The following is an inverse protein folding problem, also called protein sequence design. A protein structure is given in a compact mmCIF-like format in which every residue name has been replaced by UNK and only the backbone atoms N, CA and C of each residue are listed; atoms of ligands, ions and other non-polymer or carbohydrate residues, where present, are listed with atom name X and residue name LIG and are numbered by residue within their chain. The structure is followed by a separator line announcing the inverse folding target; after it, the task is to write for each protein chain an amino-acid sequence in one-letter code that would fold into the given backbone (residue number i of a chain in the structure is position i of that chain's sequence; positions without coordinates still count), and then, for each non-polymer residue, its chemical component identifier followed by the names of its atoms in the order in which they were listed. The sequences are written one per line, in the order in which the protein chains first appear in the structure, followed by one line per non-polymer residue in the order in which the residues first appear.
data_IF_007644763531
#
_entry.id   IF_007644763531
#
_cell.length_a   1.000
_cell.length_b   1.000
_cell.length_c   1.000
_cell.angle_alpha   90.00
_cell.angle_beta   90.00
_cell.angle_gamma   90.00
#
_symmetry.space_group_name_H-M   'P 1'
#
loop_
_entity.id
_entity.type
_entity.pdbx_description
1 polymer ?
#
# COMPACT_ATOMS: atom_id res chain seq x y z
N UNK A 1 -3.29 2.89 2.19
CA UNK A 1 -3.15 4.10 1.03
C UNK A 1 -3.27 2.87 -0.10
N UNK A 2 -3.95 3.38 -0.98
CA UNK A 2 -3.99 2.28 -2.34
C UNK A 2 -3.21 3.20 -3.63
N UNK A 3 -3.41 4.60 -3.85
CA UNK A 3 -2.66 4.89 -4.67
C UNK A 3 -0.82 5.34 -4.92
N UNK A 4 -0.44 5.21 -5.98
CA UNK A 4 0.97 5.19 -5.95
C UNK A 4 1.26 6.61 -5.98
N UNK A 5 2.22 7.14 -5.29
CA UNK A 5 2.38 8.68 -4.96
C UNK A 5 3.56 9.19 -5.30
N UNK A 6 3.82 9.79 -5.72
CA UNK A 6 5.15 10.64 -6.38
C UNK A 6 5.03 11.92 -6.65
N UNK A 7 6.54 12.85 -6.48
CA UNK A 7 6.27 13.97 -6.59
C UNK A 7 6.35 14.24 -7.71
N UNK A 8 5.43 15.78 -8.11
CA UNK A 8 5.32 16.77 -9.64
C UNK A 8 7.02 16.64 -10.05
N UNK A 9 7.23 16.35 -11.53
CA UNK A 9 8.71 16.94 -12.19
C UNK A 9 9.12 17.92 -11.35
N UNK A 10 8.77 19.13 -11.90
CA UNK A 10 8.79 20.31 -11.40
C UNK A 10 9.27 20.68 -9.65
N UNK A 11 8.83 19.58 -8.91
CA UNK A 11 9.04 19.33 -7.34
C UNK A 11 10.21 18.42 -6.87
N UNK A 12 10.75 17.35 -7.95
CA UNK A 12 11.85 16.94 -7.63
C UNK A 12 13.44 16.91 -7.50
N UNK A 13 14.22 17.07 -7.02
CA UNK A 13 15.23 17.41 -7.44
C UNK A 13 16.43 16.20 -8.06
N UNK A 14 15.66 15.34 -8.24
CA UNK A 14 16.84 14.48 -9.16
C UNK A 14 16.30 14.24 -10.91
N UNK A 15 17.17 14.54 -11.22
CA UNK A 15 17.26 15.32 -12.95
C UNK A 15 17.36 13.53 -13.52
N UNK A 16 17.44 12.65 -12.71
CA UNK A 16 18.10 11.88 -13.52
C UNK A 16 16.48 10.03 -13.24
N UNK A 17 15.72 10.17 -12.74
CA UNK A 17 14.33 9.65 -12.06
C UNK A 17 12.96 10.60 -13.03
N UNK A 18 13.22 11.42 -13.15
CA UNK A 18 11.86 11.76 -13.89
C UNK A 18 10.63 11.10 -15.20
N UNK A 19 9.80 10.37 -13.97
CA UNK A 19 8.86 9.15 -15.14
C UNK A 19 8.38 10.31 -15.96
N UNK A 20 8.42 9.10 -17.57
CA UNK A 20 7.87 9.98 -18.52
C UNK A 20 6.08 10.40 -18.55
N UNK A 21 6.01 11.22 -18.01
CA UNK A 21 4.49 11.92 -17.82
C UNK A 21 3.67 11.78 -19.32
N UNK A 22 3.12 11.15 -19.56
CA UNK A 22 1.31 11.74 -20.30
C UNK A 22 0.65 12.59 -19.64
N UNK A 23 0.59 13.53 -19.07
CA UNK A 23 -0.81 14.89 -18.83
C UNK A 23 -1.77 14.18 -19.77
N UNK A 24 -2.66 13.07 -18.57
CA UNK A 24 -4.06 13.01 -19.35
C UNK A 24 -5.15 13.89 -17.92
N UNK A 25 -4.08 14.83 -16.70
CA UNK A 25 -4.52 13.91 -15.24
C UNK A 25 -5.72 14.99 -14.74
N UNK A 26 -6.89 14.31 -14.68
CA UNK A 26 -7.58 15.07 -13.65
C UNK A 26 -7.65 15.43 -12.36
N UNK A 27 -7.72 16.39 -12.03
CA UNK A 27 -7.32 16.88 -10.74
C UNK A 27 -8.13 16.61 -9.35
N UNK A 28 -7.07 16.12 -8.67
CA UNK A 28 -7.79 14.98 -7.17
C UNK A 28 -6.96 15.99 -6.26
N UNK A 29 -7.76 15.66 -4.86
CA UNK A 29 -7.47 15.96 -3.33
C UNK A 29 -7.08 14.13 -2.63
N UNK A 30 -6.12 14.15 -2.15
CA UNK A 30 -5.66 13.07 -1.27
C UNK A 30 -5.09 13.61 0.59
N UNK A 31 -5.76 12.92 0.99
CA UNK A 31 -5.86 13.16 2.56
C UNK A 31 -4.77 12.22 2.94
N UNK A 32 -3.75 13.17 3.77
CA UNK A 32 -2.40 12.21 4.61
C UNK A 32 -2.09 12.84 5.73
N UNK A 33 -2.26 11.63 6.91
CA UNK A 33 -2.03 11.69 8.06
C UNK A 33 -2.50 13.47 8.74
N UNK A 34 -3.78 13.50 7.99
CA UNK A 34 -4.69 14.63 8.46
C UNK A 34 -3.98 16.01 7.34
N UNK A 35 -3.28 16.07 6.72
CA UNK A 35 -3.39 17.22 5.46
C UNK A 35 -3.92 16.71 4.58
N UNK A 36 -4.37 17.66 3.77
CA UNK A 36 -4.78 17.71 2.13
C UNK A 36 -3.61 18.07 1.23
N UNK A 37 -3.82 17.65 0.03
CA UNK A 37 -2.70 17.76 -0.77
C UNK A 37 -3.44 17.42 -2.34
N UNK A 38 -2.89 18.27 -2.70
CA UNK A 38 -3.55 18.66 -4.45
C UNK A 38 -2.37 17.69 -5.39
N UNK A 39 -2.99 16.92 -6.24
CA UNK A 39 -2.74 15.70 -7.07
C UNK A 39 -3.12 15.66 -8.22
N UNK A 40 -2.43 15.13 -9.36
CA UNK A 40 -2.92 15.03 -10.97
C UNK A 40 -2.62 13.56 -11.16
N UNK A 41 -3.53 12.85 -11.91
CA UNK A 41 -3.97 11.48 -12.24
C UNK A 41 -2.89 11.33 -13.04
N UNK A 42 -2.24 10.55 -13.10
CA UNK A 42 -1.53 9.90 -15.02
C UNK A 42 -0.78 8.05 -14.79
N UNK A 43 -0.22 7.80 -15.75
CA UNK A 43 0.15 6.97 -15.60
C UNK A 43 1.73 7.54 -16.14
N UNK A 44 2.71 6.30 -15.39
CA UNK A 44 3.97 6.20 -15.15
C UNK A 44 4.62 4.98 -15.46
N UNK A 45 5.45 4.44 -16.50
CA UNK A 45 6.43 3.36 -16.93
C UNK A 45 7.01 3.06 -15.36
N UNK A 46 6.51 1.89 -15.08
CA UNK A 46 7.45 1.66 -13.95
C UNK A 46 8.34 0.05 -14.24
N UNK A 47 9.88 0.43 -13.32
CA UNK A 47 10.58 -0.53 -13.53
C UNK A 47 10.91 -0.82 -11.69
N UNK A 48 10.39 -1.60 -11.48
CA UNK A 48 10.32 -2.39 -10.11
C UNK A 48 11.48 -2.94 -9.52
N UNK A 49 12.95 -2.72 -9.30
CA UNK A 49 14.16 -3.58 -9.21
C UNK A 49 14.32 -4.80 -8.32
N UNK A 50 14.47 -5.80 -8.92
CA UNK A 50 14.55 -7.10 -8.03
C UNK A 50 13.19 -7.93 -8.53
N UNK A 51 12.52 -7.27 -9.78
CA UNK A 51 11.82 -8.10 -10.24
C UNK A 51 11.82 -8.34 -11.70
N UNK A 52 10.46 -8.93 -11.80
CA UNK A 52 10.38 -8.75 -13.46
C UNK A 52 9.42 -7.49 -14.12
N UNK A 53 9.16 -7.13 -12.91
CA UNK A 53 8.19 -5.89 -13.60
C UNK A 53 8.90 -4.76 -13.70
N UNK A 54 8.84 -4.54 -15.45
CA UNK A 54 9.58 -3.49 -15.91
C UNK A 54 8.74 -3.12 -17.10
N UNK A 55 8.99 -1.53 -17.44
CA UNK A 55 8.41 -1.12 -18.53
C UNK A 55 6.59 -1.22 -18.74
N UNK A 56 6.31 -1.39 -17.23
CA UNK A 56 4.91 -1.44 -17.36
C UNK A 56 4.13 -0.56 -16.66
N UNK A 57 3.29 0.13 -17.46
CA UNK A 57 2.50 1.60 -17.16
C UNK A 57 1.53 1.55 -15.90
N UNK A 58 1.87 2.03 -14.95
CA UNK A 58 1.22 2.15 -13.55
C UNK A 58 0.47 3.55 -13.42
N UNK A 59 -0.74 3.41 -12.86
CA UNK A 59 -1.71 4.46 -12.19
C UNK A 59 -0.67 4.87 -11.22
N UNK A 60 -0.85 6.75 -11.28
CA UNK A 60 0.24 7.33 -10.20
C UNK A 60 -0.11 8.49 -10.04
N UNK A 61 -0.60 9.23 -9.04
CA UNK A 61 -0.82 10.53 -8.56
C UNK A 61 0.34 11.33 -8.39
N UNK A 62 0.55 11.91 -9.21
CA UNK A 62 1.11 13.13 -8.61
C UNK A 62 0.86 14.60 -7.84
N UNK A 63 1.84 14.48 -6.98
CA UNK A 63 1.87 15.96 -6.12
C UNK A 63 2.83 16.81 -5.84
N UNK A 64 1.96 17.63 -5.71
CA UNK A 64 2.99 19.10 -5.62
C UNK A 64 3.71 19.20 -4.55
N UNK A 65 5.04 19.20 -4.02
CA UNK A 65 5.26 19.39 -2.84
C UNK A 65 5.57 20.26 -1.68
N UNK A 66 4.13 19.93 -1.31
CA UNK A 66 3.83 21.12 -0.07
C UNK A 66 4.58 21.69 1.20
N UNK A 67 5.21 20.89 1.57
CA UNK A 67 6.29 20.39 2.85
C UNK A 67 7.69 19.86 2.88
N UNK A 68 8.28 19.63 3.45
CA UNK A 68 9.65 19.04 4.07
C UNK A 68 9.17 17.41 3.74
N UNK A 69 8.50 17.41 4.68
CA UNK A 69 7.81 16.18 4.84
C UNK A 69 6.16 15.81 4.01
N UNK A 70 6.07 15.77 2.97
CA UNK A 70 4.71 15.93 1.94
C UNK A 70 4.70 14.37 1.74
N UNK A 71 3.38 13.98 1.58
CA UNK A 71 3.01 12.15 1.49
C UNK A 71 4.14 11.21 1.00
N UNK A 72 4.73 10.63 2.36
CA UNK A 72 6.01 9.66 1.83
C UNK A 72 7.07 10.28 0.76
N UNK A 73 6.86 11.75 1.05
CA UNK A 73 7.91 12.49 -0.31
C UNK A 73 8.72 13.21 0.97
N UNK A 74 10.43 13.04 1.14
CA UNK A 74 11.15 13.51 1.78
C UNK A 74 12.61 12.97 1.55
N UNK A 75 13.64 13.61 2.18
CA UNK A 75 15.03 13.44 1.90
C UNK A 75 15.14 11.92 1.81
N UNK A 76 14.62 10.88 2.48
CA UNK A 76 14.72 9.55 1.80
C UNK A 76 14.04 8.72 0.97
N UNK A 77 12.43 9.36 1.02
CA UNK A 77 11.85 8.67 0.02
C UNK A 77 11.43 9.63 -0.81
N UNK A 78 10.68 9.31 -2.39
CA UNK A 78 10.29 9.74 -3.12
C UNK A 78 8.77 9.93 -3.75
N UNK A 79 8.09 9.07 -2.44
CA UNK A 79 6.76 8.80 -2.92
C UNK A 79 6.61 7.76 -2.04
N UNK A 80 4.98 6.80 -2.22
CA UNK A 80 4.51 5.79 -1.54
C UNK A 80 4.05 4.83 -2.81
N UNK A 81 4.30 3.74 -2.62
CA UNK A 81 3.83 2.17 -3.49
C UNK A 81 2.47 1.86 -2.34
N UNK A 82 1.07 2.46 -3.30
CA UNK A 82 -0.15 1.95 -2.80
C UNK A 82 0.02 0.77 -3.43
N UNK A 83 -0.67 -0.35 -2.29
CA UNK A 83 -1.18 -1.60 -2.62
C UNK A 83 -2.71 -1.63 -2.08
N UNK A 84 -3.41 -1.06 -0.95
CA UNK A 84 -4.86 -1.21 -0.99
C UNK A 84 -5.80 -1.24 -1.73
N UNK A 85 -7.14 -1.13 -1.53
CA UNK A 85 -8.14 -1.98 -2.31
C UNK A 85 -8.20 -0.53 -3.00
N UNK A 86 -8.84 -1.01 -4.81
CA UNK A 86 -9.44 0.31 -5.62
C UNK A 86 -10.28 1.05 -4.63
N UNK A 87 -11.09 0.64 -4.39
CA UNK A 87 -12.40 1.40 -3.35
C UNK A 87 -11.98 2.72 -2.71
N UNK A 88 -10.50 2.67 -1.85
CA UNK A 88 -9.88 3.36 -1.45
C UNK A 88 -9.09 4.36 -2.66
N UNK A 89 -8.72 3.96 -3.77
CA UNK A 89 -8.15 4.70 -5.14
C UNK A 89 -8.87 6.30 -5.05
N UNK A 90 -7.89 7.24 -5.01
CA UNK A 90 -8.60 8.66 -5.81
C UNK A 90 -7.74 8.69 -7.18
N UNK A 91 -7.23 7.59 -8.01
CA UNK A 91 -7.27 8.05 -9.57
C UNK A 91 -8.43 7.92 -9.96
N UNK A 92 -8.54 8.30 -11.00
CA UNK A 92 -9.47 8.17 -12.19
C UNK A 92 -8.87 7.67 -13.30
N UNK A 93 -9.49 6.44 -13.58
CA UNK A 93 -10.28 5.45 -13.29
C UNK A 93 -9.99 5.22 -11.90
N UNK A 94 -10.51 4.70 -10.99
CA UNK A 94 -10.32 4.20 -9.61
C UNK A 94 -9.08 2.75 -10.11
N UNK A 95 -8.36 2.33 -10.12
CA UNK A 95 -7.64 1.66 -10.48
C UNK A 95 -6.55 1.92 -9.73
N UNK A 96 -5.69 0.47 -9.41
CA UNK A 96 -4.66 0.46 -8.51
C UNK A 96 -3.49 0.22 -9.01
N UNK A 97 -1.94 0.32 -8.33
CA UNK A 97 -0.79 -0.48 -8.77
C UNK A 97 -1.23 -2.27 -8.97
N UNK A 98 -1.49 -3.04 -8.22
CA UNK A 98 -2.51 -3.91 -7.88
C UNK A 98 -2.72 -4.47 -8.80
N UNK A 99 -4.08 -3.60 -9.15
CA UNK A 99 -5.25 -4.14 -10.29
C UNK A 99 -4.37 -4.41 -11.13
N UNK A 100 -3.67 -3.27 -11.96
CA UNK A 100 -2.74 -3.23 -12.78
C UNK A 100 -1.78 -4.68 -13.53
N UNK A 101 -1.39 -4.44 -12.37
CA UNK A 101 -0.44 -5.76 -12.50
C UNK A 101 -0.76 -7.30 -12.72
N UNK A 102 -2.11 -7.49 -11.56
CA UNK A 102 -2.79 -8.35 -12.15
C UNK A 102 -3.35 -8.79 -13.32
N UNK A 103 -4.31 -7.72 -13.39
CA UNK A 103 -4.82 -7.98 -14.12
C UNK A 103 -4.34 -8.03 -15.47
N UNK A 104 -3.18 -7.56 -15.69
CA UNK A 104 -2.18 -7.44 -16.90
C UNK A 104 -1.25 -8.78 -17.12
N UNK A 105 -1.67 -9.95 -16.19
CA UNK A 105 -0.88 -10.46 -16.34
C UNK A 105 0.52 -10.75 -16.30
N UNK A 106 1.33 -9.36 -15.05
CA UNK A 106 1.84 -9.19 -14.84
C UNK A 106 2.58 -9.89 -13.77
N UNK A 107 1.66 -10.21 -12.93
CA UNK A 107 2.20 -11.12 -11.67
C UNK A 107 0.89 -11.98 -11.27
N UNK A 108 1.61 -13.30 -11.08
CA UNK A 108 0.76 -14.63 -11.05
C UNK A 108 -0.63 -14.73 -9.95
N UNK A 109 -0.29 -13.93 -8.86
CA UNK A 109 -1.44 -13.91 -7.99
C UNK A 109 -1.54 -12.03 -7.44
N UNK A 110 -2.71 -11.67 -7.28
CA UNK A 110 -3.03 -10.88 -6.42
C UNK A 110 -3.13 -10.67 -4.94
N UNK A 111 -1.38 -10.75 -4.76
CA UNK A 111 -1.10 -10.89 -3.33
C UNK A 111 0.06 -10.02 -2.96
N UNK A 112 0.77 -9.58 -1.89
CA UNK A 112 1.93 -8.86 -1.29
C UNK A 112 2.11 -10.10 -0.32
N UNK A 113 3.32 -10.04 -0.52
CA UNK A 113 4.03 -10.95 1.09
C UNK A 113 4.95 -9.58 1.37
N UNK A 114 4.97 -8.94 2.97
CA UNK A 114 6.01 -8.31 3.52
C UNK A 114 6.56 -9.06 4.53
N UNK A 115 7.87 -9.31 4.13
CA UNK A 115 9.03 -9.30 5.53
C UNK A 115 9.43 -8.71 5.73
N UNK A 116 9.15 -7.92 7.76
CA UNK A 116 9.80 -7.09 8.16
C UNK A 116 10.65 -7.80 9.44
N UNK A 117 12.22 -7.83 8.52
CA UNK A 117 13.34 -8.24 10.23
C UNK A 117 12.95 -7.78 10.93
N UNK A 118 13.79 -8.14 11.81
CA UNK A 118 14.64 -7.84 13.12
C UNK A 118 15.54 -6.46 12.85
N UNK A 119 15.72 -5.74 13.95
CA UNK A 119 16.62 -4.61 13.46
C UNK A 119 17.95 -4.63 12.95
N UNK A 120 18.62 -6.26 13.68
CA UNK A 120 19.74 -6.34 13.13
C UNK A 120 19.94 -6.98 11.81
N UNK A 121 18.95 -7.62 11.29
CA UNK A 121 18.65 -8.09 9.91
C UNK A 121 18.02 -7.22 8.73
N UNK A 122 17.89 -5.85 9.25
CA UNK A 122 16.80 -4.58 8.14
C UNK A 122 16.68 -4.67 6.95
N UNK A 123 18.26 -5.32 6.29
CA UNK A 123 18.40 -5.02 5.01
C UNK A 123 18.02 -6.82 4.26
N UNK A 124 17.63 -7.79 5.07
CA UNK A 124 16.89 -9.06 4.79
C UNK A 124 15.40 -8.73 4.38
N UNK A 125 14.65 -7.56 5.25
CA UNK A 125 12.99 -7.32 4.61
C UNK A 125 12.96 -7.19 3.50
N UNK A 126 12.02 -7.74 3.34
CA UNK A 126 11.55 -7.20 1.74
C UNK A 126 9.92 -7.61 1.52
N UNK A 127 9.80 -6.96 0.23
CA UNK A 127 8.07 -7.18 -0.38
C UNK A 127 8.36 -8.14 -1.56
N UNK A 128 7.21 -8.64 -1.45
CA UNK A 128 7.20 -9.93 -2.48
C UNK A 128 5.99 -9.56 -3.71
N UNK A 129 5.96 -8.96 -4.52
CA UNK A 129 4.61 -9.01 -5.07
C UNK A 129 4.23 -9.80 -5.73
N UNK A 130 2.91 -10.29 -5.65
CA UNK A 130 2.31 -11.45 -6.43
C UNK A 130 3.13 -12.63 -6.25
N UNK A 131 3.24 -12.61 -4.68
CA UNK A 131 3.75 -13.73 -3.62
C UNK A 131 4.40 -15.14 -4.66
N UNK A 132 5.35 -14.50 -5.40
CA UNK A 132 6.21 -15.52 -6.51
C UNK A 132 7.37 -16.48 -6.25
N UNK A 133 7.90 -16.40 -4.48
CA UNK A 133 8.86 -17.03 -3.87
C UNK A 133 8.48 -17.10 -2.46
N UNK A 134 8.50 -18.63 -1.99
CA UNK A 134 8.38 -18.59 -0.63
C UNK A 134 9.79 -18.74 -0.15
N UNK A 135 10.83 -17.97 0.39
CA UNK A 135 12.09 -18.41 0.63
C UNK A 135 12.22 -18.10 2.01
N UNK A 136 13.02 -18.67 2.87
CA UNK A 136 13.22 -18.94 4.41
C UNK A 136 14.19 -17.31 4.64
N UNK A 137 13.52 -16.68 5.38
CA UNK A 137 14.05 -15.34 5.53
C UNK A 137 13.52 -15.01 7.07
N UNK A 138 14.44 -13.75 7.51
CA UNK A 138 14.21 -13.31 8.89
C UNK A 138 13.89 -14.23 10.35
N UNK A 139 14.93 -15.53 9.96
CA UNK A 139 14.61 -16.90 11.06
C UNK A 139 13.28 -17.89 10.55
N UNK A 140 12.13 -16.91 9.38
CA UNK A 140 11.19 -18.26 9.24
C UNK A 140 11.47 -19.25 8.00
N UNK A 141 10.85 -20.08 7.59
CA UNK A 141 10.66 -20.86 6.77
C UNK A 141 10.11 -20.42 5.41
N UNK A 142 9.52 -19.11 5.97
CA UNK A 142 8.57 -18.25 4.52
C UNK A 142 7.12 -18.91 4.35
N UNK A 143 6.78 -19.94 4.89
CA UNK A 143 5.22 -20.62 4.94
C UNK A 143 4.14 -19.63 5.96
N UNK A 144 3.32 -19.78 5.53
CA UNK A 144 1.87 -18.78 5.78
C UNK A 144 1.80 -20.23 7.35
N UNK A 145 1.61 -19.39 8.18
CA UNK A 145 1.17 -20.54 9.38
C UNK A 145 -0.34 -20.50 9.85
N UNK A 146 -0.83 -19.21 9.49
CA UNK A 146 -2.50 -19.10 9.45
C UNK A 146 -2.75 -18.06 8.44
N UNK A 147 -4.45 -18.25 8.15
CA UNK A 147 -4.66 -17.34 7.21
C UNK A 147 -6.36 -16.64 8.04
N UNK A 148 -6.44 -15.79 7.86
CA UNK A 148 -7.30 -15.25 8.36
C UNK A 148 -8.33 -14.11 7.23
N UNK A 149 -9.76 -14.18 7.27
CA UNK A 149 -9.90 -13.65 6.57
C UNK A 149 -10.29 -12.15 7.10
N UNK A 150 -10.45 -11.25 5.63
CA UNK A 150 -11.28 -9.60 6.01
C UNK A 150 -12.17 -9.71 5.93
N UNK A 151 -13.24 -8.83 7.22
CA UNK A 151 -14.28 -8.85 7.69
C UNK A 151 -15.05 -7.82 6.27
N UNK A 152 -14.07 -6.91 5.71
CA UNK A 152 -14.82 -5.99 4.25
C UNK A 152 -13.55 -6.71 3.54
N UNK A 153 -13.85 -6.13 2.06
CA UNK A 153 -13.33 -5.76 0.64
C UNK A 153 -13.05 -4.76 0.58
N UNK A 154 -12.75 -3.89 1.35
CA UNK A 154 -12.31 -2.37 0.97
C UNK A 154 -10.79 -1.75 1.71
N UNK A 155 -10.47 -2.75 2.62
CA UNK A 155 -9.54 -2.32 3.59
C UNK A 155 -8.86 -3.97 3.75
N UNK A 156 -7.72 -3.65 4.28
CA UNK A 156 -6.74 -4.90 5.01
C UNK A 156 -6.96 -4.99 6.26
N UNK A 157 -8.38 -5.58 7.10
CA UNK A 157 -8.64 -5.34 8.88
C UNK A 157 -8.58 -7.00 9.07
N UNK A 158 -8.68 -7.08 9.75
CA UNK A 158 -9.01 -8.35 11.21
C UNK A 158 -9.54 -8.50 12.20
N UNK A 159 -10.31 -9.40 12.41
CA UNK A 159 -10.90 -9.44 13.80
C UNK A 159 -10.42 -9.86 14.97
N UNK A 160 -9.83 -8.83 15.71
CA UNK A 160 -9.15 -10.01 17.03
C UNK A 160 -9.96 -10.03 18.13
N UNK A 161 -9.81 -11.34 18.07
CA UNK A 161 -10.79 -11.78 19.63
C UNK A 161 -10.24 -11.82 20.63
N UNK A 162 -9.10 -11.64 21.26
CA UNK A 162 -8.89 -11.41 22.28
C UNK A 162 -7.21 -10.72 22.47
N UNK A 163 -6.73 -10.20 22.97
CA UNK A 163 -5.13 -9.69 23.84
C UNK A 163 -5.04 -10.09 24.90
N UNK A 164 -3.74 -11.04 25.07
CA UNK A 164 -3.39 -11.33 26.36
C UNK A 164 -2.35 -11.11 26.95
N UNK A 165 -1.79 -10.48 28.06
CA UNK A 165 -1.22 -10.13 28.96
C UNK A 165 -0.22 -10.97 29.66
N UNK A 166 0.52 -12.17 29.83
CA UNK A 166 0.70 -13.12 30.99
C UNK A 166 -0.02 -14.01 30.73
N UNK A 167 -0.62 -14.11 29.68
CA UNK A 167 -2.09 -15.39 29.64
C UNK A 167 -3.36 -15.26 29.95
N UNK A 168 -3.30 -13.16 30.65
CA UNK A 168 -4.39 -12.73 31.40
C UNK A 168 -5.15 -11.90 30.39
N UNK A 169 -6.39 -12.03 29.74
CA UNK A 169 -6.91 -11.39 29.35
C UNK A 169 -6.67 -9.82 29.31
N UNK A 170 -7.03 -9.13 28.57
CA UNK A 170 -7.08 -7.47 28.89
C UNK A 170 -8.07 -7.25 28.44
N UNK A 171 -9.03 -6.44 29.08
CA UNK A 171 -10.15 -5.50 28.67
C UNK A 171 -9.74 -4.66 27.68
N UNK A 172 -10.72 -4.44 26.43
CA UNK A 172 -10.80 -4.00 25.78
C UNK A 172 -11.26 -2.93 25.60
N UNK A 173 -11.40 -1.55 25.30
CA UNK A 173 -12.30 -0.49 25.74
C UNK A 173 -13.25 -0.57 24.50
N UNK A 174 -14.67 0.07 24.88
CA UNK A 174 -15.66 -0.54 23.77
C UNK A 174 -15.67 -0.11 22.71
N UNK A 175 -15.46 0.48 22.17
CA UNK A 175 -14.33 1.38 20.97
C UNK A 175 -13.49 0.65 20.31
N UNK A 176 -13.08 -0.34 20.79
CA UNK A 176 -11.98 -1.21 20.16
C UNK A 176 -12.32 -1.89 18.68
N UNK A 177 -12.02 -1.56 17.52
CA UNK A 177 -12.60 -2.16 16.35
C UNK A 177 -14.11 -1.57 15.80
N UNK A 178 -14.69 -1.12 16.09
CA UNK A 178 -16.02 -0.63 16.07
C UNK A 178 -16.08 -0.30 14.70
N UNK A 179 -15.25 0.80 14.46
CA UNK A 179 -15.55 1.50 13.45
C UNK A 179 -14.57 0.94 11.95
N UNK A 180 -14.89 -0.58 12.06
CA UNK A 180 -15.01 -1.84 11.10
C UNK A 180 -16.31 -1.66 10.99
N UNK A 181 -16.60 -2.02 12.12
CA UNK A 181 -18.64 -2.37 11.63
C UNK A 181 -19.24 -1.53 11.42
N UNK A 182 -19.30 -0.28 11.31
CA UNK A 182 -20.03 0.63 10.46
C UNK A 182 -20.27 -0.17 9.03
N UNK A 183 -19.67 -0.42 8.02
CA UNK A 183 -19.62 -0.18 6.35
C UNK A 183 -19.82 -2.17 6.90
N UNK A 184 -20.08 -3.16 7.48
CA UNK A 184 -20.26 -4.61 7.56
C UNK A 184 -21.60 -5.20 8.79
N UNK A 185 -22.50 -5.16 7.96
CA UNK A 185 -23.28 -5.94 8.91
C UNK A 185 -23.43 -5.92 10.08
N UNK A 186 -24.25 -5.02 10.79
CA UNK A 186 -24.88 -5.66 11.77
C UNK A 186 -25.07 -7.26 12.42
N UNK A 187 -24.05 -8.18 13.08
CA UNK A 187 -25.03 -8.88 13.61
C UNK A 187 -24.49 -9.57 15.26
N UNK A 188 -25.64 -8.78 15.85
CA UNK A 188 -26.00 -9.54 17.42
C UNK A 188 -26.16 -10.65 17.18
N UNK A 189 -25.19 -11.44 17.81
CA UNK A 189 -25.62 -12.73 18.47
C UNK A 189 -25.02 -13.46 19.36
N UNK A 190 -25.16 -13.19 20.81
CA UNK A 190 -25.46 -13.95 22.02
C UNK A 190 -24.03 -14.18 22.55
#
# INVERSE_FOLDING_TARGET
MSDTIVPLPSSSNDIGLTPQHTPSGEPVTIDYKGDEYKGVTSTAVVTIPGTRITDIKLPVISVQKQSPDSVGINPNLDGVFGFGYSSLSKHHPRVTAMDTLYNGGVIPNNEIGLQLCPYEMTSNSFINIGNTDITPKCGTNGRSVAWVDSPSDDQFTVNIKSILVNDEPVDLPEEFQKTIMENGLTNSEK
#
